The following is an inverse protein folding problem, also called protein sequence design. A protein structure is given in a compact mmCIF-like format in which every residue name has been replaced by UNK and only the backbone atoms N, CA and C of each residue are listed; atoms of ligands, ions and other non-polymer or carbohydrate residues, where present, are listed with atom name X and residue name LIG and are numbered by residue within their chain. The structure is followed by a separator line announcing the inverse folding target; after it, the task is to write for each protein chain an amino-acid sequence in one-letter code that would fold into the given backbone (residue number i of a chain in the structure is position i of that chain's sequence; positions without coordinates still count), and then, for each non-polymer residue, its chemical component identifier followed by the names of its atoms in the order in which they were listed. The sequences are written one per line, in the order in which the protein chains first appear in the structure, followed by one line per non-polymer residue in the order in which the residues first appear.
data_IF_325333142838
#
_entry.id   IF_325333142838
#
_cell.length_a   1.000
_cell.length_b   1.000
_cell.length_c   1.000
_cell.angle_alpha   90.00
_cell.angle_beta   90.00
_cell.angle_gamma   90.00
#
_symmetry.space_group_name_H-M   'P 1'
#
loop_
_entity.id
_entity.type
_entity.pdbx_description
1 polymer ?
#
# COMPACT_ATOMS: atom_id res chain seq x y z
N UNK A 1 26.05 63.55 17.58
CA UNK A 1 25.36 63.72 16.32
C UNK A 1 26.01 61.91 16.34
N UNK A 2 25.22 60.89 16.14
CA UNK A 2 24.99 59.82 16.30
C UNK A 2 24.82 59.54 14.42
N UNK A 3 25.08 58.63 13.86
CA UNK A 3 24.79 57.43 12.49
C UNK A 3 25.18 56.23 13.01
N UNK A 4 24.20 55.39 13.26
CA UNK A 4 24.30 53.93 13.44
C UNK A 4 23.81 53.23 11.92
N UNK A 5 24.84 52.72 11.73
CA UNK A 5 25.00 51.77 10.15
C UNK A 5 23.98 50.65 10.27
N UNK A 6 22.81 50.66 9.92
CA UNK A 6 22.08 49.13 9.86
C UNK A 6 23.15 48.14 8.97
N UNK A 7 22.80 47.11 9.34
CA UNK A 7 23.07 45.82 8.04
C UNK A 7 21.77 45.59 8.26
N UNK A 8 21.09 45.27 7.35
CA UNK A 8 19.95 44.51 6.89
C UNK A 8 20.31 42.85 6.40
N UNK A 9 20.40 42.12 7.54
CA UNK A 9 20.44 40.61 7.16
C UNK A 9 19.16 40.12 6.19
N UNK A 10 19.20 39.81 4.89
CA UNK A 10 17.71 39.12 4.78
C UNK A 10 18.10 37.59 4.54
N UNK A 11 17.72 36.87 5.62
CA UNK A 11 17.81 35.68 5.93
C UNK A 11 16.61 34.47 4.82
N UNK A 12 16.95 34.20 3.96
CA UNK A 12 16.03 33.42 3.18
C UNK A 12 15.47 32.33 3.97
N UNK A 13 13.93 32.18 4.07
CA UNK A 13 13.44 31.30 4.98
C UNK A 13 12.92 30.17 3.51
N UNK A 14 13.81 29.02 3.17
CA UNK A 14 13.50 28.08 2.08
C UNK A 14 12.40 27.25 3.44
N UNK A 15 11.15 27.27 2.28
CA UNK A 15 9.96 26.55 2.78
C UNK A 15 10.56 24.96 2.10
N UNK A 16 10.88 24.22 3.08
CA UNK A 16 11.30 22.79 3.30
C UNK A 16 9.94 22.21 3.47
N UNK A 17 9.01 21.75 1.95
CA UNK A 17 7.90 21.52 2.33
C UNK A 17 8.27 19.98 2.96
N UNK A 18 8.02 19.85 4.15
CA UNK A 18 8.38 18.55 4.24
C UNK A 18 6.94 17.58 4.19
N UNK A 19 7.07 16.75 2.98
CA UNK A 19 6.19 15.69 2.76
C UNK A 19 6.15 14.60 3.66
N UNK A 20 5.00 14.62 4.75
CA UNK A 20 4.69 14.43 6.14
C UNK A 20 4.54 12.63 5.78
N UNK A 21 5.45 11.55 6.03
CA UNK A 21 5.58 10.48 5.71
C UNK A 21 3.96 9.55 6.76
N UNK A 22 3.07 9.31 5.64
CA UNK A 22 1.81 8.67 6.73
C UNK A 22 1.97 6.81 6.86
N UNK A 23 1.34 6.71 7.82
CA UNK A 23 1.22 5.16 8.29
C UNK A 23 0.45 3.98 7.43
N UNK A 24 0.68 3.35 7.74
CA UNK A 24 -0.02 2.32 6.82
C UNK A 24 0.32 0.68 7.30
N UNK A 25 0.05 -0.34 6.51
CA UNK A 25 0.07 -1.11 6.73
C UNK A 25 0.24 -1.90 5.36
N UNK A 26 1.28 -3.01 5.32
CA UNK A 26 1.72 -4.28 4.03
C UNK A 26 1.44 -5.54 4.53
N UNK A 27 0.56 -5.83 2.92
CA UNK A 27 0.85 -7.36 2.87
C UNK A 27 1.92 -7.68 1.78
N UNK A 28 1.75 -8.88 1.02
CA UNK A 28 2.92 -9.51 0.19
C UNK A 28 2.21 -10.10 -0.30
N UNK A 29 2.14 -10.12 -1.78
CA UNK A 29 1.62 -10.84 -2.83
C UNK A 29 2.33 -10.67 -4.34
N UNK A 30 2.37 -11.87 -4.86
CA UNK A 30 3.46 -12.50 -5.90
C UNK A 30 2.46 -12.36 -7.23
N UNK A 31 2.77 -10.98 -8.00
CA UNK A 31 2.15 -10.40 -8.92
C UNK A 31 2.59 -11.43 -10.49
N UNK A 32 3.86 -11.49 -10.44
CA UNK A 32 4.20 -12.79 -11.05
C UNK A 32 2.74 -14.51 -11.29
N UNK A 33 2.12 -14.57 -10.57
CA UNK A 33 1.34 -15.55 -10.23
C UNK A 33 -0.05 -15.27 -10.72
N UNK A 34 -0.31 -13.81 -11.08
CA UNK A 34 -1.35 -13.59 -11.86
C UNK A 34 -1.36 -13.16 -12.92
N UNK A 35 -2.73 -13.47 -13.83
CA UNK A 35 -3.23 -13.19 -14.98
C UNK A 35 -2.89 -11.78 -15.31
N UNK A 36 -3.41 -10.82 -15.13
CA UNK A 36 -3.34 -9.52 -14.90
C UNK A 36 -3.57 -8.46 -13.49
N UNK A 37 -3.75 -7.51 -13.75
CA UNK A 37 -3.58 -6.55 -12.93
C UNK A 37 -4.59 -5.00 -13.06
N UNK A 38 -5.39 -4.54 -12.14
CA UNK A 38 -6.36 -3.54 -12.72
C UNK A 38 -6.28 -2.29 -13.56
N UNK A 39 -4.90 -1.77 -13.29
CA UNK A 39 -4.58 -0.95 -14.29
C UNK A 39 -3.85 -1.09 -15.36
N UNK A 40 -4.44 -0.25 -16.43
CA UNK A 40 -4.52 -0.51 -17.87
C UNK A 40 -2.66 -0.58 -17.88
N UNK A 41 -2.16 -1.10 -18.76
CA UNK A 41 -0.95 -0.97 -19.64
C UNK A 41 0.23 -1.23 -18.39
N UNK A 42 -0.02 -1.67 -17.40
CA UNK A 42 0.72 -2.44 -16.48
C UNK A 42 0.73 -3.61 -16.91
N UNK A 43 2.19 -4.50 -16.82
CA UNK A 43 2.42 -6.04 -16.77
C UNK A 43 2.02 -6.38 -15.24
N UNK A 44 1.37 -7.57 -14.99
CA UNK A 44 1.36 -8.47 -13.40
C UNK A 44 2.89 -8.89 -12.71
N UNK A 45 3.48 -8.14 -12.86
CA UNK A 45 4.92 -8.62 -12.42
C UNK A 45 5.77 -7.45 -11.14
N UNK A 46 6.61 -8.73 -10.51
CA UNK A 46 6.82 -8.26 -9.28
C UNK A 46 8.07 -6.89 -9.30
N UNK A 47 8.42 -6.35 -10.63
CA UNK A 47 9.35 -5.30 -11.05
C UNK A 47 8.96 -4.47 -12.44
N UNK A 48 8.60 -3.31 -11.63
CA UNK A 48 8.35 -2.43 -12.52
C UNK A 48 9.34 -1.13 -12.94
N UNK A 49 10.85 -2.01 -12.67
CA UNK A 49 11.83 -1.78 -13.41
C UNK A 49 12.24 -0.76 -12.97
N UNK A 50 13.74 -0.44 -12.95
CA UNK A 50 14.19 0.32 -12.02
C UNK A 50 14.52 0.47 -10.62
N UNK A 51 14.51 -0.65 -10.19
CA UNK A 51 14.49 -1.26 -8.73
C UNK A 51 13.39 -0.82 -8.30
N UNK A 52 11.97 -0.59 -8.67
CA UNK A 52 10.45 -0.03 -8.13
C UNK A 52 9.36 -1.63 -8.32
N UNK A 53 9.20 -1.89 -7.26
CA UNK A 53 8.24 -2.99 -7.00
C UNK A 53 7.13 -2.33 -6.94
N UNK A 54 6.21 -3.69 -8.02
CA UNK A 54 5.04 -3.26 -7.58
C UNK A 54 3.81 -3.39 -6.86
N UNK A 55 2.87 -2.79 -6.43
CA UNK A 55 2.05 -3.00 -5.24
C UNK A 55 0.84 -2.55 -5.86
N UNK A 56 -0.29 -3.03 -4.65
CA UNK A 56 -1.45 -2.98 -5.20
C UNK A 56 -2.35 -1.81 -3.85
N UNK A 57 -2.64 -0.59 -4.13
CA UNK A 57 -3.35 -0.22 -2.48
C UNK A 57 -4.95 -0.18 -2.76
N UNK A 58 -5.47 -0.51 -1.28
CA UNK A 58 -6.50 -0.64 -0.78
C UNK A 58 -7.65 0.74 -1.46
N UNK A 59 -8.89 0.71 -2.02
CA UNK A 59 -9.41 1.61 -2.25
C UNK A 59 -10.52 2.47 -1.40
N UNK A 60 -9.86 1.36 -0.32
CA UNK A 60 -10.50 2.05 1.51
C UNK A 60 -9.34 3.09 1.89
N UNK A 61 -8.43 3.39 1.29
CA UNK A 61 -6.88 3.92 1.41
C UNK A 61 -7.44 5.64 1.51
N UNK A 62 -6.67 6.57 2.30
CA UNK A 62 -7.32 7.42 2.19
C UNK A 62 -6.13 8.24 1.22
N UNK A 63 -5.28 7.42 1.00
CA UNK A 63 -4.10 8.00 -0.26
C UNK A 63 -5.18 7.50 -1.53
N UNK A 64 -6.07 7.08 -1.53
CA UNK A 64 -6.59 6.79 -3.05
C UNK A 64 -7.42 7.50 -3.90
N UNK A 65 -6.93 7.56 -5.13
CA UNK A 65 -7.11 8.98 -5.65
C UNK A 65 -8.58 8.39 -6.73
N UNK A 66 -9.15 9.03 -7.13
CA UNK A 66 -10.46 8.19 -7.49
C UNK A 66 -11.73 7.33 -7.06
N UNK A 67 -12.77 6.68 -8.14
CA UNK A 67 -13.77 6.32 -7.76
C UNK A 67 -13.61 4.79 -6.89
N UNK A 68 -14.25 4.43 -5.96
CA UNK A 68 -14.17 3.41 -5.38
C UNK A 68 -13.75 2.37 -6.04
N UNK A 69 -13.61 0.97 -6.34
CA UNK A 69 -13.97 -0.20 -7.10
C UNK A 69 -15.52 -0.46 -6.88
N UNK A 70 -15.89 -0.97 -8.24
CA UNK A 70 -17.37 -1.16 -8.15
C UNK A 70 -17.74 -2.85 -7.71
N UNK A 71 -18.37 -3.11 -6.79
CA UNK A 71 -18.72 -4.55 -5.84
C UNK A 71 -19.27 -4.54 -4.31
N UNK A 72 -20.16 -5.71 -4.25
CA UNK A 72 -20.41 -5.79 -3.06
C UNK A 72 -20.11 -6.76 -2.82
N UNK A 73 -19.67 -6.92 -1.20
CA UNK A 73 -19.26 -8.02 -0.60
C UNK A 73 -20.74 -9.00 -0.57
N UNK A 74 -20.40 -10.17 -0.86
CA UNK A 74 -21.32 -11.26 -1.04
C UNK A 74 -20.90 -12.64 -0.04
N UNK A 75 -21.46 -13.03 1.13
CA UNK A 75 -20.82 -14.04 1.39
C UNK A 75 -21.36 -15.41 0.82
N UNK A 76 -21.81 -15.76 0.22
CA UNK A 76 -22.25 -16.73 -1.22
C UNK A 76 -21.13 -17.11 -2.13
N UNK A 77 -20.40 -16.16 -1.93
CA UNK A 77 -18.54 -16.17 -2.87
C UNK A 77 -18.25 -16.73 -1.43
N UNK A 78 -17.71 -17.05 -0.12
CA UNK A 78 -17.10 -17.34 0.79
C UNK A 78 -17.25 -19.04 0.96
N UNK A 79 -15.74 -19.98 1.10
CA UNK A 79 -16.04 -21.22 1.55
C UNK A 79 -16.12 -21.11 3.09
N UNK A 80 -16.38 -19.57 3.97
CA UNK A 80 -16.23 -20.27 5.22
C UNK A 80 -15.18 -20.99 6.02
N UNK A 81 -13.90 -20.67 5.43
CA UNK A 81 -12.87 -21.09 5.17
C UNK A 81 -11.36 -19.81 5.17
N UNK A 82 -11.80 -18.41 4.71
CA UNK A 82 -10.91 -17.89 4.61
C UNK A 82 -10.95 -17.72 3.10
N UNK A 83 -11.60 -18.47 2.38
CA UNK A 83 -11.00 -18.60 1.38
C UNK A 83 -12.64 -18.01 -0.19
N UNK A 84 -12.67 -17.38 -1.30
CA UNK A 84 -13.23 -17.92 -2.39
C UNK A 84 -13.88 -18.73 -3.18
N UNK A 85 -15.14 -18.69 -3.10
CA UNK A 85 -15.28 -19.39 -4.36
C UNK A 85 -15.65 -18.38 -5.66
N UNK A 86 -15.24 -18.85 -6.65
CA UNK A 86 -15.25 -18.23 -7.83
C UNK A 86 -14.41 -16.75 -7.59
N UNK A 87 -13.69 -16.85 -7.42
CA UNK A 87 -13.26 -15.42 -6.73
C UNK A 87 -12.76 -14.18 -8.03
N UNK A 88 -13.80 -13.67 -8.65
CA UNK A 88 -14.02 -12.73 -9.78
C UNK A 88 -14.04 -11.21 -8.82
N UNK A 89 -13.44 -11.15 -9.37
CA UNK A 89 -13.16 -9.24 -8.59
C UNK A 89 -14.08 -8.28 -9.06
N UNK A 90 -14.40 -7.12 -8.55
CA UNK A 90 -15.05 -5.85 -9.16
C UNK A 90 -14.30 -5.06 -10.49
N UNK A 91 -14.89 -4.55 -10.87
CA UNK A 91 -14.37 -3.57 -11.56
C UNK A 91 -13.50 -2.14 -11.10
N UNK A 92 -12.96 -1.66 -11.55
CA UNK A 92 -12.53 -0.13 -11.01
C UNK A 92 -11.97 0.67 -12.40
N UNK A 93 -13.17 1.13 -12.35
CA UNK A 93 -12.93 1.87 -13.87
C UNK A 93 -12.28 2.85 -13.73
N UNK A 94 -11.98 3.82 -12.64
CA UNK A 94 -11.52 5.33 -11.95
C UNK A 94 -10.36 5.05 -11.14
N UNK A 95 -9.42 4.40 -11.61
CA UNK A 95 -8.05 4.07 -10.60
C UNK A 95 -6.96 4.77 -11.23
N UNK A 96 -7.27 6.35 -11.02
CA UNK A 96 -6.35 7.39 -10.99
C UNK A 96 -5.29 7.30 -10.40
N UNK A 97 -4.65 5.88 -9.10
CA UNK A 97 -3.98 6.47 -8.41
C UNK A 97 -3.05 5.57 -9.35
N UNK A 98 -3.22 4.21 -10.22
CA UNK A 98 -2.08 3.22 -11.41
C UNK A 98 -1.04 4.49 -11.46
N UNK A 99 -0.41 4.23 -11.55
CA UNK A 99 1.40 4.19 -12.47
C UNK A 99 1.99 5.55 -10.72
N UNK A 100 1.03 6.08 -9.93
CA UNK A 100 1.75 6.54 -9.09
C UNK A 100 3.29 5.73 -8.31
N UNK A 101 3.76 6.47 -7.58
CA UNK A 101 4.95 5.49 -7.01
C UNK A 101 5.16 6.30 -5.31
N UNK A 102 5.58 5.07 -4.54
CA UNK A 102 5.78 5.79 -3.42
C UNK A 102 6.72 5.52 -2.54
N UNK A 103 7.55 6.04 -1.63
CA UNK A 103 8.55 5.65 -0.65
C UNK A 103 7.86 4.24 0.24
N UNK A 104 8.32 3.66 0.57
CA UNK A 104 7.67 2.56 1.74
C UNK A 104 9.25 1.94 2.48
N UNK A 105 8.80 2.17 4.03
CA UNK A 105 9.74 2.05 4.82
C UNK A 105 9.01 0.89 6.25
N UNK A 106 9.91 0.05 6.75
CA UNK A 106 9.37 -0.94 7.90
C UNK A 106 9.48 0.31 8.89
N UNK A 107 8.34 0.19 9.46
CA UNK A 107 8.74 0.80 11.25
C UNK A 107 8.19 -0.72 12.32
N UNK A 108 7.40 -1.55 11.78
CA UNK A 108 7.75 -2.94 13.00
C UNK A 108 7.06 -4.05 12.51
N UNK A 109 7.18 -5.20 13.39
CA UNK A 109 5.97 -6.34 12.77
C UNK A 109 4.78 -5.73 12.93
N UNK A 110 3.77 -6.31 11.94
CA UNK A 110 1.84 -6.05 12.34
C UNK A 110 1.35 -6.43 12.84
N UNK A 111 1.95 -7.48 13.50
CA UNK A 111 1.06 -8.67 14.53
C UNK A 111 1.87 -9.10 15.76
N UNK A 112 3.04 -8.27 16.20
CA UNK A 112 3.10 -8.29 17.18
C UNK A 112 4.63 -9.37 17.27
N UNK A 113 5.35 -9.87 16.23
CA UNK A 113 6.85 -10.40 16.33
C UNK A 113 7.64 -10.03 16.73
N UNK A 114 8.12 -10.80 17.90
CA UNK A 114 9.36 -10.71 18.49
C UNK A 114 10.72 -10.36 17.59
N UNK A 115 10.81 -11.32 16.45
CA UNK A 115 11.63 -11.94 16.32
C UNK A 115 12.16 -11.69 14.56
N UNK A 116 13.36 -10.98 14.29
CA UNK A 116 13.26 -10.10 12.82
C UNK A 116 13.39 -8.85 13.32
N UNK A 117 13.63 -8.01 12.43
CA UNK A 117 13.60 -6.41 12.56
C UNK A 117 13.45 -5.63 11.19
N UNK A 118 12.91 -4.72 10.79
CA UNK A 118 13.33 -3.51 10.05
C UNK A 118 14.70 -3.18 9.41
N UNK A 119 14.90 -3.89 8.62
CA UNK A 119 16.20 -3.38 7.32
C UNK A 119 16.50 -1.82 7.50
N UNK A 120 15.76 -0.75 7.83
CA UNK A 120 15.94 0.58 7.81
C UNK A 120 15.72 0.82 6.67
N UNK A 121 16.37 -0.02 5.47
CA UNK A 121 15.82 0.44 4.17
C UNK A 121 14.21 1.02 3.60
N UNK A 122 15.00 1.88 2.47
CA UNK A 122 13.44 2.56 1.98
C UNK A 122 13.82 2.15 0.68
N UNK A 123 12.37 1.01 0.32
CA UNK A 123 11.77 0.99 -1.09
C UNK A 123 11.00 1.69 -1.70
N UNK A 124 11.39 1.51 -3.21
CA UNK A 124 10.14 2.38 -4.08
C UNK A 124 9.44 1.29 -4.52
N UNK A 125 7.53 1.51 -4.20
CA UNK A 125 7.10 0.97 -4.76
C UNK A 125 6.05 1.52 -6.21
N UNK A 126 5.33 0.82 -6.82
CA UNK A 126 4.14 1.60 -7.88
C UNK A 126 3.32 1.00 -7.77
N UNK A 127 2.02 1.63 -8.26
CA UNK A 127 0.91 1.40 -7.87
C UNK A 127 0.41 0.77 -9.52
N UNK A 128 0.37 -0.52 -8.91
CA UNK A 128 -0.11 -1.09 -10.60
C UNK A 128 -1.43 -2.30 -10.74
N UNK A 129 -1.90 -2.47 -9.34
CA UNK A 129 -3.11 -3.05 -9.00
C UNK A 129 -4.12 -2.09 -8.09
N UNK A 130 -5.50 -2.73 -8.12
CA UNK A 130 -5.72 -2.45 -6.80
C UNK A 130 -6.46 -3.52 -5.93
N UNK A 131 -6.51 -3.11 -4.90
CA UNK A 131 -6.95 -4.40 -3.87
C UNK A 131 -8.46 -3.84 -2.78
N UNK A 132 -9.50 -4.14 -3.43
CA UNK A 132 -10.57 -3.70 -3.65
C UNK A 132 -11.24 -4.40 -2.19
N UNK A 133 -11.88 -3.88 -1.16
CA UNK A 133 -12.69 -4.16 -0.11
C UNK A 133 -13.96 -5.06 -0.29
N UNK A 134 -13.93 -5.31 -1.61
CA UNK A 134 -15.20 -6.13 -2.20
C UNK A 134 -14.82 -6.80 -3.10
N UNK A 135 -13.58 -7.30 -3.15
CA UNK A 135 -13.11 -8.57 -3.67
C UNK A 135 -13.46 -9.72 -2.75
N UNK A 136 -13.65 -10.93 -3.83
CA UNK A 136 -13.90 -11.94 -2.76
C UNK A 136 -12.76 -12.51 -1.89
N UNK A 137 -11.77 -12.37 -2.73
CA UNK A 137 -10.18 -12.92 -2.20
C UNK A 137 -10.20 -11.92 -1.22
N UNK A 138 -10.64 -10.60 -0.71
CA UNK A 138 -10.09 -10.00 0.29
C UNK A 138 -11.09 -10.20 1.51
N UNK A 139 -12.24 -9.89 1.07
CA UNK A 139 -13.31 -9.88 2.83
C UNK A 139 -13.58 -11.43 2.90
N UNK A 140 -13.30 -12.62 2.10
CA UNK A 140 -13.93 -13.73 2.78
C UNK A 140 -12.83 -14.56 3.41
N UNK A 141 -11.73 -13.50 3.66
CA UNK A 141 -10.31 -13.56 4.59
C UNK A 141 -10.35 -13.12 6.02
N UNK A 142 -11.70 -12.28 6.37
CA UNK A 142 -11.63 -11.42 7.21
C UNK A 142 -13.04 -12.68 8.17
N UNK A 143 -13.03 -11.82 9.70
CA UNK A 143 -13.43 -13.07 10.34
C UNK A 143 -15.11 -13.08 10.22
N UNK A 144 -15.74 -12.13 10.18
CA UNK A 144 -17.02 -11.85 9.55
C UNK A 144 -17.52 -12.50 8.41
N UNK A 145 -16.72 -13.00 7.14
CA UNK A 145 -17.05 -14.39 6.46
C UNK A 145 -16.66 -15.89 6.74
N UNK A 146 -16.23 -16.11 8.10
CA UNK A 146 -14.93 -17.39 8.32
C UNK A 146 -13.77 -17.21 7.88
N UNK A 147 -13.10 -16.37 7.50
CA UNK A 147 -11.67 -16.11 7.97
C UNK A 147 -11.19 -16.12 9.00
N UNK A 148 -9.59 -15.95 9.21
CA UNK A 148 -8.48 -15.16 9.93
C UNK A 148 -8.19 -14.27 10.18
N UNK A 149 -8.21 -13.56 8.88
CA UNK A 149 -7.17 -12.53 8.69
C UNK A 149 -8.15 -11.40 9.57
N UNK A 150 -7.44 -10.20 10.21
CA UNK A 150 -7.74 -8.72 10.38
C UNK A 150 -7.65 -8.33 9.51
N UNK A 151 -9.04 -7.80 9.34
CA UNK A 151 -9.39 -6.62 8.22
C UNK A 151 -8.76 -5.68 7.83
N UNK A 152 -7.49 -5.21 8.34
CA UNK A 152 -6.26 -4.36 8.48
C UNK A 152 -5.40 -4.99 7.20
N UNK A 153 -5.14 -6.15 7.25
CA UNK A 153 -4.52 -6.59 6.35
C UNK A 153 -5.58 -7.40 5.27
N UNK A 154 -6.41 -7.45 5.02
CA UNK A 154 -7.73 -7.98 3.63
C UNK A 154 -8.01 -6.82 2.99
N UNK A 155 -7.02 -5.34 3.43
CA UNK A 155 -7.77 -4.22 2.58
C UNK A 155 -8.98 -3.57 2.76
N UNK A 156 -10.27 -4.40 3.84
CA UNK A 156 -11.22 -4.16 4.17
C UNK A 156 -11.48 -3.05 5.11
N UNK A 157 -9.92 -2.55 5.97
CA UNK A 157 -10.23 -1.40 6.82
C UNK A 157 -10.41 -0.58 6.13
N UNK A 158 -11.83 0.26 6.56
CA UNK A 158 -11.57 1.95 5.94
C UNK A 158 -10.67 2.53 6.94
N UNK A 159 -10.30 3.62 5.83
CA UNK A 159 -9.34 4.56 6.31
C UNK A 159 -7.77 3.87 7.12
N UNK A 160 -7.27 3.15 6.75
CA UNK A 160 -5.97 2.51 6.01
C UNK A 160 -5.61 2.54 4.94
N UNK A 161 -4.16 2.82 5.26
CA UNK A 161 -3.32 3.08 3.99
C UNK A 161 -2.49 1.50 3.61
N UNK A 162 -3.59 0.62 3.19
CA UNK A 162 -3.12 -1.00 2.95
C UNK A 162 -2.20 -1.17 1.39
N UNK A 163 -1.01 -1.81 1.70
CA UNK A 163 -0.49 -2.31 0.29
C UNK A 163 -0.49 -3.22 0.68
N UNK A 164 -0.64 -4.10 -0.76
CA UNK A 164 -0.11 -4.96 -1.00
C UNK A 164 0.51 -5.39 -1.86
N UNK A 165 1.97 -5.39 -0.74
CA UNK A 165 3.85 -5.12 -2.58
C UNK A 165 4.08 -6.45 -2.66
N UNK A 166 4.94 -6.72 -3.86
CA UNK A 166 5.34 -7.61 -4.47
C UNK A 166 6.32 -8.45 -3.33
N UNK A 167 6.24 -9.62 -3.63
CA UNK A 167 6.95 -10.53 -2.77
C UNK A 167 8.40 -10.50 -2.34
N UNK A 168 8.86 -9.97 -3.75
CA UNK A 168 10.49 -9.91 -3.68
C UNK A 168 10.72 -8.93 -3.03
N UNK A 169 10.03 -7.90 -2.61
CA UNK A 169 10.39 -6.71 -1.68
C UNK A 169 10.80 -6.99 -0.48
N UNK A 170 9.91 -7.87 0.47
CA UNK A 170 10.06 -8.37 1.91
C UNK A 170 11.49 -8.25 2.12
N UNK A 171 12.55 -8.89 1.97
CA UNK A 171 13.75 -9.09 2.31
C UNK A 171 14.43 -7.81 2.26
N UNK A 172 14.26 -6.82 1.65
CA UNK A 172 14.48 -5.16 1.43
C UNK A 172 14.05 -4.72 2.85
N UNK A 173 12.95 -5.34 3.23
CA UNK A 173 11.76 -4.08 4.13
C UNK A 173 12.55 -4.73 5.27
N UNK A 174 12.43 -6.15 5.87
CA UNK A 174 12.40 -5.95 7.35
C UNK A 174 13.01 -8.22 6.59
N UNK A 175 13.19 -8.75 7.90
CA UNK A 175 13.63 -10.30 8.72
C UNK A 175 12.23 -10.70 9.24
N UNK A 176 11.07 -9.82 9.61
CA UNK A 176 9.95 -10.44 10.19
C UNK A 176 9.38 -11.34 9.22
N UNK A 177 8.33 -12.29 9.17
CA UNK A 177 7.77 -13.40 8.92
C UNK A 177 6.24 -13.18 7.96
N UNK A 178 5.61 -12.07 9.21
CA UNK A 178 4.92 -11.47 8.51
C UNK A 178 4.60 -10.09 8.17
N UNK A 179 3.02 -9.33 8.42
CA UNK A 179 3.10 -8.23 7.87
C UNK A 179 3.54 -7.44 8.52
N UNK A 180 4.02 -5.83 7.68
CA UNK A 180 4.48 -5.18 8.39
C UNK A 180 3.43 -3.72 8.58
N UNK A 181 3.83 -3.00 9.88
CA UNK A 181 3.55 -1.64 9.61
C UNK A 181 4.72 -0.99 9.13
N UNK A 182 4.39 0.23 8.36
CA UNK A 182 5.13 1.07 7.23
C UNK A 182 5.01 2.92 7.33
N UNK A 183 5.75 3.17 6.70
CA UNK A 183 5.97 4.64 6.86
C UNK A 183 5.53 4.59 4.97
N UNK A 184 4.39 5.60 4.69
CA UNK A 184 4.30 5.87 2.97
C UNK A 184 4.51 7.27 3.17
N UNK A 185 5.25 7.36 1.59
CA UNK A 185 5.66 8.93 1.17
C UNK A 185 5.54 8.94 -0.48
N UNK A 186 4.38 9.84 -0.74
CA UNK A 186 4.37 9.86 -2.43
C UNK A 186 5.46 10.27 -2.68
N UNK A 187 5.95 9.77 -3.88
CA UNK A 187 6.89 10.55 -4.76
C UNK A 187 6.68 10.55 -6.25
N UNK A 188 7.75 10.63 -7.13
CA UNK A 188 7.77 10.48 -8.34
C UNK A 188 8.03 9.69 -8.87
N UNK A 189 7.91 8.83 -9.48
CA UNK A 189 8.20 7.61 -10.39
C UNK A 189 9.72 8.30 -11.56
#
# INVERSE_FOLDING_TARGET
MSVIIAAVALSLLTNLTGVLAVSGVTTFNDFNSQSGVACAGFPPNNSQGNGIFAAAMSDLSPLWIGARCQGTQDASKCDGRGSCVNCIGPACPDEQQCGHCFNIRCTGSLDGEVVGSCSGKTIKVKIVDACPATHPANYCKIPQFGGTINPREACEASGINAFDIATTARSQLSTFQGNLNIDIEPISC
#
